data_IF_836482637116
#
_entry.id   IF_836482637116
#
_cell.length_a   1.000
_cell.length_b   1.000
_cell.length_c   1.000
_cell.angle_alpha   90.00
_cell.angle_beta   90.00
_cell.angle_gamma   90.00
#
_symmetry.space_group_name_H-M   'P 1'
#
loop_
_entity.id
_entity.type
_entity.pdbx_description
1 polymer ?
#
# COMPACT_ATOMS: atom_id res chain seq x y z
N UNK A 1 -16.47 -5.10 11.12
CA UNK A 1 -15.33 -5.60 11.12
C UNK A 1 -15.05 -5.90 9.48
N UNK A 2 -13.74 -5.68 9.13
CA UNK A 2 -13.58 -6.43 7.66
C UNK A 2 -13.33 -7.59 7.24
N UNK A 3 -13.36 -7.87 6.47
CA UNK A 3 -13.23 -9.51 6.14
C UNK A 3 -11.64 -10.28 6.22
N UNK A 4 -10.69 -8.98 5.98
CA UNK A 4 -9.47 -9.17 5.76
C UNK A 4 -9.08 -9.43 7.05
N UNK A 5 -9.56 -8.73 8.42
CA UNK A 5 -9.15 -8.82 9.69
C UNK A 5 -9.12 -9.92 10.40
N UNK A 6 -10.41 -10.62 9.83
CA UNK A 6 -10.83 -11.95 10.36
C UNK A 6 -9.79 -13.05 9.41
N UNK A 7 -9.75 -13.02 8.02
CA UNK A 7 -8.79 -14.07 7.68
C UNK A 7 -7.50 -14.25 8.08
N UNK A 8 -6.79 -13.16 8.54
CA UNK A 8 -5.18 -13.11 9.20
C UNK A 8 -5.28 -13.63 10.16
N UNK A 9 -4.60 -14.95 10.76
CA UNK A 9 -4.42 -15.61 11.76
C UNK A 9 -3.55 -15.23 13.08
N UNK A 10 -2.50 -14.12 12.23
CA UNK A 10 -1.16 -13.35 13.15
C UNK A 10 -0.75 -12.28 13.18
N UNK A 11 -0.20 -11.74 13.39
CA UNK A 11 1.13 -10.74 12.83
C UNK A 11 2.27 -11.37 12.69
N UNK A 12 3.12 -11.65 12.35
CA UNK A 12 4.33 -12.30 11.86
C UNK A 12 5.04 -11.09 12.78
N UNK A 13 5.89 -11.50 13.54
CA UNK A 13 6.75 -10.54 14.70
C UNK A 13 8.31 -10.47 13.80
N UNK A 14 8.37 -11.17 12.40
CA UNK A 14 9.59 -10.73 11.67
C UNK A 14 9.50 -9.50 10.80
N UNK A 15 10.43 -9.05 11.44
CA UNK A 15 10.77 -7.55 10.12
C UNK A 15 10.61 -7.91 8.78
N UNK A 16 9.61 -7.31 8.30
CA UNK A 16 9.39 -7.95 6.87
C UNK A 16 10.37 -6.53 6.36
N UNK A 17 11.44 -7.33 5.31
CA UNK A 17 12.06 -6.58 4.37
C UNK A 17 11.20 -6.42 2.80
N UNK A 18 11.27 -4.40 3.14
CA UNK A 18 10.41 -4.43 1.85
C UNK A 18 11.08 -3.15 0.97
N UNK A 19 11.12 -2.97 -0.43
CA UNK A 19 11.81 -2.34 -1.17
C UNK A 19 10.69 -0.76 -0.78
N UNK A 20 10.04 -1.43 -0.19
CA UNK A 20 8.84 -0.04 -0.29
C UNK A 20 7.83 -0.07 0.72
N UNK A 21 9.06 0.48 2.45
CA UNK A 21 8.37 0.35 3.64
C UNK A 21 7.20 1.06 3.77
N UNK A 22 7.12 2.53 3.13
CA UNK A 22 5.75 2.93 3.06
C UNK A 22 4.55 2.53 2.91
N UNK A 23 4.48 1.58 1.42
CA UNK A 23 3.08 0.92 1.16
C UNK A 23 3.41 0.02 2.02
N UNK A 24 4.16 -1.15 2.76
CA UNK A 24 4.11 -2.30 3.72
C UNK A 24 3.27 -1.95 4.44
N UNK A 25 3.74 -0.60 5.89
CA UNK A 25 3.21 -0.52 6.32
C UNK A 25 1.88 -0.10 7.09
N UNK A 26 1.63 0.90 5.70
CA UNK A 26 0.60 1.51 4.98
C UNK A 26 -0.49 -0.14 5.09
N UNK A 27 -0.38 -0.66 4.30
CA UNK A 27 -1.18 -2.04 4.34
C UNK A 27 -1.01 -2.61 6.15
N UNK A 28 -0.49 -2.81 6.08
CA UNK A 28 -0.49 -3.56 7.57
C UNK A 28 -1.62 -2.41 8.69
N UNK A 29 -0.96 -1.51 8.83
CA UNK A 29 -1.76 -0.55 9.48
C UNK A 29 -3.37 -0.82 9.13
N UNK A 30 -3.68 -1.09 7.39
CA UNK A 30 -5.43 -1.08 7.59
C UNK A 30 -5.60 -2.40 7.85
N UNK A 31 -5.02 -3.54 7.50
CA UNK A 31 -5.26 -4.90 7.90
C UNK A 31 -5.30 -4.68 9.60
N UNK A 32 -5.13 -3.76 10.54
CA UNK A 32 -5.32 -3.77 11.74
C UNK A 32 -6.49 -3.40 12.34
N UNK A 33 -7.02 -2.73 11.04
CA UNK A 33 -8.54 -1.60 11.30
C UNK A 33 -8.49 -0.26 11.20
N UNK A 34 -7.26 0.39 11.05
CA UNK A 34 -6.76 1.45 11.38
C UNK A 34 -6.83 2.12 9.61
N UNK A 35 -8.16 1.89 8.87
CA UNK A 35 -8.50 2.33 7.78
C UNK A 35 -9.69 3.59 8.13
N UNK A 36 -10.61 4.28 8.80
CA UNK A 36 -11.30 4.76 8.94
C UNK A 36 -10.69 6.39 9.36
N UNK A 37 -11.59 7.74 8.66
CA UNK A 37 -11.07 8.51 8.61
C UNK A 37 -10.34 9.34 10.33
N UNK A 38 -11.12 8.86 10.99
CA UNK A 38 -10.54 9.16 12.12
C UNK A 38 -9.15 8.84 12.48
N UNK A 39 -8.60 7.80 11.78
CA UNK A 39 -7.34 7.33 11.92
C UNK A 39 -6.05 7.59 10.63
N UNK A 40 -6.72 8.61 10.08
CA UNK A 40 -5.74 8.79 8.79
C UNK A 40 -4.61 10.08 9.18
N UNK A 41 -5.15 10.78 10.43
CA UNK A 41 -3.94 11.38 11.32
C UNK A 41 -2.82 10.86 11.42
N UNK A 42 -3.40 9.96 12.28
CA UNK A 42 -2.50 8.72 13.06
C UNK A 42 -1.44 8.24 11.84
N UNK A 43 -2.27 7.80 10.85
CA UNK A 43 -1.44 6.61 9.94
C UNK A 43 -0.69 7.85 9.21
N UNK A 44 -0.51 9.39 9.07
CA UNK A 44 0.20 10.13 7.98
C UNK A 44 1.32 10.13 9.14
N UNK A 45 1.43 10.68 10.50
CA UNK A 45 2.56 10.42 11.11
C UNK A 45 3.21 9.48 11.41
N UNK A 46 2.32 8.34 11.54
CA UNK A 46 3.24 6.85 11.34
C UNK A 46 4.10 6.72 9.67
N UNK A 47 3.66 7.36 9.06
CA UNK A 47 4.18 7.15 7.57
C UNK A 47 5.36 7.64 7.09
N UNK A 48 5.39 9.13 8.18
CA UNK A 48 6.03 10.12 7.80
C UNK A 48 7.58 10.12 7.56
N UNK A 49 8.40 9.27 8.22
CA UNK A 49 9.80 9.07 8.02
C UNK A 49 9.85 7.64 7.25
N UNK A 50 9.05 7.18 6.49
CA UNK A 50 9.50 5.66 5.39
C UNK A 50 9.41 6.59 4.58
N UNK A 51 10.41 5.56 3.52
CA UNK A 51 10.35 6.02 2.22
C UNK A 51 9.53 4.70 1.65
N UNK A 52 9.91 5.61 -0.16
CA UNK A 52 9.14 4.78 -0.80
C UNK A 52 6.86 5.21 -1.46
N UNK A 53 6.34 4.75 -2.02
CA UNK A 53 5.57 5.05 -3.00
C UNK A 53 4.47 4.61 -1.94
N UNK A 54 3.47 5.25 -1.39
CA UNK A 54 2.14 5.20 -0.43
C UNK A 54 0.84 4.06 -1.23
N UNK A 55 0.86 3.93 -2.45
CA UNK A 55 -0.25 3.85 -3.27
C UNK A 55 0.05 2.69 -4.07
N UNK A 56 1.42 2.42 -4.76
CA UNK A 56 2.40 1.04 -5.11
C UNK A 56 3.25 1.16 -4.46
N UNK A 57 2.91 -1.27 -5.22
CA UNK A 57 4.01 -1.42 -4.23
C UNK A 57 5.67 -1.28 -4.68
N UNK A 58 5.23 -1.28 -6.39
CA UNK A 58 6.14 -1.32 -7.23
C UNK A 58 5.94 -0.07 -7.80
N UNK A 59 7.16 0.29 -8.99
CA UNK A 59 6.85 1.30 -9.85
C UNK A 59 5.58 1.11 -10.63
N UNK A 60 5.09 2.09 -10.78
CA UNK A 60 3.23 2.14 -11.55
C UNK A 60 3.50 1.52 -13.20
N UNK A 61 4.70 2.00 -13.84
CA UNK A 61 5.05 0.98 -15.03
C UNK A 61 5.25 -0.42 -14.85
N UNK A 62 5.08 -1.24 -13.59
CA UNK A 62 5.55 -2.30 -13.71
C UNK A 62 3.90 -3.27 -13.99
N UNK A 63 2.79 -3.00 -14.04
CA UNK A 63 1.63 -3.77 -14.02
C UNK A 63 1.73 -3.57 -15.27
N UNK A 64 1.43 -4.21 -15.89
CA UNK A 64 0.47 -4.76 -17.26
C UNK A 64 -0.78 -4.04 -17.44
N UNK A 65 -1.26 -3.74 -16.62
CA UNK A 65 -2.41 -2.91 -16.61
C UNK A 65 -2.38 -1.60 -16.94
N UNK A 66 -1.19 -0.84 -16.06
CA UNK A 66 -0.88 0.70 -16.81
C UNK A 66 0.07 0.58 -17.73
N UNK A 67 0.49 -0.29 -18.50
CA UNK A 67 1.56 -0.26 -19.61
C UNK A 67 0.40 -0.30 -21.12
N UNK A 68 -0.16 -1.02 -20.56
CA UNK A 68 -1.66 -1.08 -21.92
C UNK A 68 -2.03 0.25 -21.76
N UNK A 69 -2.29 0.99 -20.87
CA UNK A 69 -3.05 2.10 -20.51
C UNK A 69 -2.36 2.92 -20.83
N UNK A 70 -1.06 3.21 -20.91
CA UNK A 70 0.01 3.66 -21.10
C UNK A 70 0.35 3.98 -22.88
N UNK A 71 0.51 2.63 -23.05
CA UNK A 71 -0.11 2.56 -24.96
C UNK A 71 -1.05 3.06 -25.42
N UNK A 72 -2.11 3.04 -25.37
CA UNK A 72 -3.75 3.43 -25.83
C UNK A 72 -3.29 5.03 -25.91
N UNK A 73 -2.58 5.31 -24.99
CA UNK A 73 -2.89 7.02 -24.89
C UNK A 73 -2.15 7.53 -25.67
N UNK A 74 -0.60 6.84 -25.75
CA UNK A 74 -0.05 7.22 -26.75
C UNK A 74 -0.34 7.18 -28.37
N UNK A 75 -0.86 5.89 -28.59
CA UNK A 75 -1.39 5.51 -29.80
C UNK A 75 -2.46 6.12 -30.44
N UNK A 76 -3.19 7.62 -29.66
CA UNK A 76 -4.31 8.31 -29.14
C UNK A 76 -3.72 9.80 -29.64
N UNK A 77 -2.74 9.97 -29.85
CA UNK A 77 -2.01 11.44 -30.04
C UNK A 77 -1.00 11.55 -31.27
#
# INVERSE_FOLDING_TARGET
MSAQAINQRSTVMRKTHSDNELFTFRVWLVRLGLNGDEFKNTRNHLLANLEGDRAWRYDKDTYEANKKKKKSREMER
#
